data_IF_348546349477
#
_entry.id   IF_348546349477
#
_cell.length_a   1.000
_cell.length_b   1.000
_cell.length_c   1.000
_cell.angle_alpha   90.00
_cell.angle_beta   90.00
_cell.angle_gamma   90.00
#
_symmetry.space_group_name_H-M   'P 1'
#
loop_
_entity.id
_entity.type
_entity.pdbx_description
1 polymer ?
#
# COMPACT_ATOMS: atom_id res chain seq x y z
N UNK A 1 -4.55 -25.14 30.59
CA UNK A 1 -5.61 -24.05 30.62
C UNK A 1 -5.29 -22.59 30.60
N UNK A 2 -4.74 -22.02 29.52
CA UNK A 2 -5.85 -21.39 29.03
C UNK A 2 -7.09 -20.57 29.36
N UNK A 3 -7.03 -19.39 29.18
CA UNK A 3 -7.05 -18.48 27.98
C UNK A 3 -6.06 -17.09 28.57
N UNK A 4 -5.64 -16.76 27.14
CA UNK A 4 -5.08 -15.03 27.55
C UNK A 4 -6.06 -14.26 26.19
N UNK A 5 -7.67 -14.36 26.46
CA UNK A 5 -7.99 -13.33 25.72
C UNK A 5 -7.94 -11.90 25.92
N UNK A 6 -7.21 -10.90 25.41
CA UNK A 6 -6.73 -9.68 25.59
C UNK A 6 -7.17 -8.76 24.56
N UNK A 7 -7.76 -7.67 24.98
CA UNK A 7 -8.36 -6.55 23.93
C UNK A 7 -9.21 -7.44 22.88
N UNK A 8 -11.05 -6.87 23.25
CA UNK A 8 -11.61 -6.75 22.27
C UNK A 8 -11.08 -5.12 21.91
N UNK A 9 -10.45 -5.05 20.68
CA UNK A 9 -10.23 -4.52 19.42
C UNK A 9 -11.53 -4.01 18.68
N UNK A 10 -12.18 -3.25 19.59
CA UNK A 10 -13.08 -3.03 17.88
C UNK A 10 -12.34 -2.66 16.43
N UNK A 11 -12.12 -4.24 15.89
CA UNK A 11 -11.55 -3.74 14.98
C UNK A 11 -12.51 -3.76 14.09
N UNK A 12 -13.12 -2.78 14.07
CA UNK A 12 -14.00 -2.08 12.68
C UNK A 12 -13.25 -2.98 11.18
N UNK A 13 -14.20 -3.77 10.73
CA UNK A 13 -13.64 -4.46 9.74
C UNK A 13 -12.95 -3.76 8.91
N UNK A 14 -11.52 -3.54 8.78
CA UNK A 14 -10.83 -2.75 8.03
C UNK A 14 -11.00 -3.77 6.89
N UNK A 15 -11.60 -3.56 5.90
CA UNK A 15 -11.81 -4.56 4.74
C UNK A 15 -10.62 -4.24 4.28
N UNK A 16 -9.64 -5.60 4.39
CA UNK A 16 -8.53 -6.01 3.77
C UNK A 16 -8.42 -6.01 2.05
N UNK A 17 -7.83 -6.17 1.58
CA UNK A 17 -7.71 -5.96 -0.14
C UNK A 17 -6.83 -7.04 -0.68
N UNK A 18 -6.99 -7.83 -1.18
CA UNK A 18 -6.54 -8.74 -2.07
C UNK A 18 -5.42 -8.42 -3.25
N UNK A 19 -5.33 -7.08 -3.56
CA UNK A 19 -4.27 -6.76 -4.38
C UNK A 19 -4.36 -5.42 -3.93
N UNK A 20 -3.10 -4.31 -4.16
CA UNK A 20 -2.94 -3.12 -4.11
C UNK A 20 -1.97 -2.08 -5.53
N UNK A 21 -1.98 -1.42 -6.27
CA UNK A 21 -1.28 -0.74 -7.05
C UNK A 21 -0.86 0.35 -6.35
N UNK A 22 0.20 0.84 -7.15
CA UNK A 22 1.12 2.04 -6.48
C UNK A 22 1.03 2.65 -7.69
N UNK A 23 0.63 3.46 -8.28
CA UNK A 23 0.87 4.57 -9.61
C UNK A 23 1.64 5.57 -9.12
N UNK A 24 2.59 5.62 -9.67
CA UNK A 24 3.54 6.80 -10.10
C UNK A 24 4.05 7.45 -11.01
N UNK A 25 4.26 8.69 -11.29
CA UNK A 25 5.36 9.07 -12.53
C UNK A 25 6.61 9.32 -12.11
N UNK A 26 7.74 8.49 -13.16
CA UNK A 26 9.15 8.78 -13.38
C UNK A 26 9.28 10.64 -13.52
N UNK A 27 8.51 11.04 -13.92
CA UNK A 27 8.83 12.64 -14.15
C UNK A 27 8.94 13.36 -13.07
N UNK A 28 7.94 12.85 -11.86
CA UNK A 28 7.23 13.11 -10.70
C UNK A 28 7.87 12.66 -9.24
N UNK A 29 8.53 11.43 -9.67
CA UNK A 29 9.37 10.36 -8.61
C UNK A 29 10.48 11.39 -7.89
N UNK A 30 11.30 12.14 -9.16
CA UNK A 30 12.36 12.32 -8.64
C UNK A 30 12.47 13.56 -7.20
N UNK A 31 10.97 14.81 -7.31
CA UNK A 31 10.56 15.09 -6.15
C UNK A 31 10.15 14.50 -4.99
N UNK A 32 9.92 13.08 -4.84
CA UNK A 32 9.49 12.26 -3.49
C UNK A 32 10.30 11.17 -3.79
N UNK A 33 11.44 11.40 -2.81
CA UNK A 33 12.91 10.84 -2.60
C UNK A 33 12.76 9.70 -1.75
N UNK A 34 11.59 9.79 -0.99
CA UNK A 34 11.12 8.75 -0.11
C UNK A 34 10.45 7.73 -0.62
N UNK A 35 8.99 7.97 -1.61
CA UNK A 35 8.30 6.98 -2.48
C UNK A 35 9.57 6.73 -3.32
N UNK A 36 10.13 7.46 -4.22
CA UNK A 36 11.61 6.43 -4.93
C UNK A 36 12.49 5.53 -3.96
N UNK A 37 12.45 5.60 -2.68
CA UNK A 37 13.44 5.03 -2.11
C UNK A 37 12.50 3.82 -1.66
N UNK A 38 11.12 3.56 -1.53
CA UNK A 38 10.57 3.01 -0.70
C UNK A 38 10.39 1.57 -2.29
N UNK A 39 9.95 2.28 -4.35
CA UNK A 39 9.88 1.96 -5.17
C UNK A 39 11.05 1.32 -5.73
N UNK A 40 12.45 1.68 -5.48
CA UNK A 40 13.20 1.02 -5.81
C UNK A 40 13.77 -0.17 -4.85
N UNK A 41 13.97 0.08 -3.57
CA UNK A 41 14.32 -1.04 -2.66
C UNK A 41 14.07 -2.25 -2.57
N UNK A 42 13.15 -2.63 -3.74
CA UNK A 42 12.29 -3.97 -3.65
C UNK A 42 11.91 -4.34 -2.38
N UNK A 43 10.80 -3.02 -1.30
CA UNK A 43 10.49 -3.16 -0.99
C UNK A 43 9.13 -3.90 -0.91
N UNK A 44 8.93 -3.09 -1.97
CA UNK A 44 7.25 -3.79 -2.85
C UNK A 44 7.39 -5.18 -2.87
N UNK A 45 8.23 -5.95 -3.06
CA UNK A 45 8.45 -7.48 -2.95
C UNK A 45 7.94 -8.20 -1.95
N UNK A 46 8.17 -7.24 -0.46
CA UNK A 46 7.89 -7.99 0.53
C UNK A 46 6.20 -8.65 0.26
N UNK A 47 5.45 -7.80 -0.31
CA UNK A 47 3.99 -8.34 -1.18
C UNK A 47 3.96 -9.54 -1.97
N UNK A 48 4.95 -9.44 -2.62
CA UNK A 48 5.32 -10.38 -3.50
C UNK A 48 4.28 -9.75 -5.04
N UNK A 49 3.06 -10.87 -5.54
CA UNK A 49 2.04 -10.59 -6.45
C UNK A 49 1.01 -9.59 -5.85
N UNK A 50 0.59 -9.37 -4.55
CA UNK A 50 -0.23 -8.74 -4.05
C UNK A 50 -0.14 -7.27 -4.40
N UNK A 51 1.28 -6.61 -4.39
CA UNK A 51 1.30 -5.00 -4.25
C UNK A 51 2.04 -5.11 -5.51
N UNK A 52 1.58 -4.27 -6.85
CA UNK A 52 2.69 -3.83 -7.79
C UNK A 52 2.29 -2.26 -7.90
N UNK A 53 3.89 -2.29 -8.81
CA UNK A 53 4.05 -0.86 -8.95
C UNK A 53 3.80 -0.29 -10.12
N UNK A 54 2.82 0.55 -10.53
CA UNK A 54 2.03 1.19 -12.07
C UNK A 54 3.11 2.13 -12.36
N UNK A 55 3.45 2.86 -13.78
CA UNK A 55 4.28 3.74 -13.92
C UNK A 55 3.34 4.57 -14.92
N UNK A 56 2.50 5.79 -14.20
CA UNK A 56 1.69 6.33 -15.09
C UNK A 56 1.97 7.32 -15.15
N UNK A 57 2.33 8.30 -16.35
CA UNK A 57 2.43 9.85 -16.69
C UNK A 57 1.65 10.74 -16.78
N UNK A 58 2.00 11.89 -15.43
CA UNK A 58 1.35 12.95 -15.40
C UNK A 58 0.42 12.51 -13.73
N UNK A 59 0.72 11.21 -12.99
CA UNK A 59 0.47 11.23 -11.80
C UNK A 59 1.00 11.22 -10.45
N UNK A 60 0.31 11.93 -9.66
CA UNK A 60 1.23 11.79 -8.11
C UNK A 60 1.49 10.07 -7.89
N UNK A 61 2.16 10.47 -6.60
CA UNK A 61 2.15 8.83 -6.19
C UNK A 61 1.13 8.45 -5.05
N UNK A 62 0.58 7.52 -5.77
CA UNK A 62 -1.00 7.39 -5.37
C UNK A 62 -1.25 5.46 -5.13
N UNK A 63 -1.59 4.88 -3.69
CA UNK A 63 -1.77 3.81 -3.35
C UNK A 63 -3.15 3.36 -4.15
N UNK A 64 -3.27 2.43 -4.80
CA UNK A 64 -5.31 1.65 -5.34
C UNK A 64 -5.12 0.81 -4.99
N UNK A 65 -6.38 0.32 -4.15
CA UNK A 65 -6.59 -1.32 -3.80
C UNK A 65 -7.59 -1.59 -4.16
N UNK A 66 -7.32 -2.86 -4.57
CA UNK A 66 -8.15 -3.25 -5.38
C UNK A 66 -8.62 -4.75 -5.17
N UNK A 67 -9.63 -5.21 -5.26
CA UNK A 67 -10.85 -6.30 -5.34
C UNK A 67 -10.44 -6.87 -5.58
N UNK A 68 -10.88 -8.36 -5.87
CA UNK A 68 -10.20 -9.76 -5.63
C UNK A 68 -10.76 -9.87 -7.72
N UNK A 69 -11.46 -8.44 -8.18
CA UNK A 69 -11.47 -8.61 -9.29
C UNK A 69 -10.53 -7.55 -10.50
N UNK A 70 -10.03 -6.98 -9.30
CA UNK A 70 -8.68 -6.29 -10.05
C UNK A 70 -9.81 -4.91 -9.88
N UNK A 71 -10.68 -4.43 -9.22
CA UNK A 71 -11.46 -3.24 -9.42
C UNK A 71 -11.21 -2.35 -8.65
N UNK A 72 -10.70 -1.32 -9.02
CA UNK A 72 -9.98 -0.14 -7.59
C UNK A 72 -11.00 -0.08 -7.21
N UNK A 73 -11.25 -0.25 -5.61
CA UNK A 73 -12.01 -0.30 -4.31
C UNK A 73 -11.52 1.43 -3.96
N UNK A 74 -11.00 1.58 -3.69
CA UNK A 74 -10.00 3.01 -2.78
C UNK A 74 -8.66 3.53 -2.91
N UNK A 75 -8.63 4.59 -3.07
CA UNK A 75 -7.59 5.40 -3.88
C UNK A 75 -7.01 6.11 -2.22
N UNK A 76 -5.64 6.19 -2.21
CA UNK A 76 -4.62 7.28 -1.26
C UNK A 76 -3.90 7.82 -1.74
N UNK A 77 -3.55 8.68 -1.50
CA UNK A 77 -2.53 10.05 -2.19
C UNK A 77 -1.38 9.88 -0.96
N UNK A 78 -0.16 9.11 -1.64
CA UNK A 78 0.67 8.93 -0.48
C UNK A 78 2.10 10.11 -0.53
N UNK A 79 1.89 11.41 -1.32
CA UNK A 79 2.97 12.47 -1.84
C UNK A 79 3.67 12.97 -0.72
N UNK A 80 2.88 12.79 0.65
CA UNK A 80 3.78 13.12 1.93
C UNK A 80 3.79 12.09 2.88
N UNK A 81 4.04 11.23 2.42
CA UNK A 81 4.36 9.75 3.20
C UNK A 81 5.30 9.46 2.78
N UNK A 82 6.16 8.13 4.19
CA UNK A 82 7.09 8.23 4.70
C UNK A 82 7.35 6.85 4.01
N UNK A 83 8.67 5.72 3.93
CA UNK A 83 8.43 4.49 3.85
C UNK A 83 7.91 3.25 4.75
N UNK A 84 8.09 4.12 5.95
CA UNK A 84 7.57 3.11 7.01
C UNK A 84 6.27 3.35 7.05
N UNK A 85 5.86 4.89 6.93
CA UNK A 85 4.39 4.95 6.78
C UNK A 85 3.42 4.04 5.40
N UNK A 86 4.29 3.95 4.10
CA UNK A 86 3.27 3.31 3.48
C UNK A 86 3.48 1.42 3.18
N UNK A 87 4.91 1.28 4.39
CA UNK A 87 4.54 -0.32 4.57
C UNK A 87 3.85 -0.64 6.11
N UNK A 88 3.13 0.13 6.50
CA UNK A 88 2.82 0.10 7.67
C UNK A 88 1.25 -0.14 7.43
N UNK A 89 0.53 1.18 6.13
CA UNK A 89 -0.63 1.29 5.70
C UNK A 89 -0.64 -0.46 4.57
N UNK A 90 0.17 -0.64 3.86
CA UNK A 90 0.28 -1.72 3.19
C UNK A 90 0.03 -3.40 4.00
N UNK A 91 0.67 -3.10 4.73
CA UNK A 91 0.32 -4.37 6.13
C UNK A 91 -0.63 -4.51 7.22
N UNK A 92 -1.46 -2.86 7.07
CA UNK A 92 -2.55 -3.21 7.48
C UNK A 92 -3.85 -3.51 7.11
N UNK A 93 -4.22 -2.95 5.26
CA UNK A 93 -4.86 -2.70 4.30
C UNK A 93 -4.27 -4.18 3.24
N UNK A 94 -3.62 -4.85 3.32
CA UNK A 94 -3.30 -5.94 2.55
C UNK A 94 -3.58 -7.42 3.03
N UNK A 95 -4.40 -8.04 2.68
CA UNK A 95 -4.57 -9.43 2.54
C UNK A 95 -3.53 -10.40 1.99
N UNK A 96 -2.40 -10.92 2.41
CA UNK A 96 -1.54 -12.14 2.11
C UNK A 96 -0.95 -12.85 2.75
#
# INVERSE_FOLDING_TARGET
MDCRCSANKVEAEHKKYPLAHIEICECNLARFPQVQAFVKSDMVNQWGSHVKVRHVRGTLPTIKLKDVYGETQQTMNIEKWDTDTITEFLNAWIDY
#
